data_IF_453856137570
#
_entry.id   IF_453856137570
#
_cell.length_a   1.000
_cell.length_b   1.000
_cell.length_c   1.000
_cell.angle_alpha   90.00
_cell.angle_beta   90.00
_cell.angle_gamma   90.00
#
_symmetry.space_group_name_H-M   'P 1'
#
loop_
_entity.id
_entity.type
_entity.pdbx_description
1 polymer ?
#
# COMPACT_ATOMS: atom_id res chain seq x y z
N UNK A 1 -2.70 -8.24 9.26
CA UNK A 1 -3.90 -8.88 8.30
C UNK A 1 -3.45 -9.32 6.99
N UNK A 2 -4.22 -10.28 6.43
CA UNK A 2 -3.53 -10.33 4.71
C UNK A 2 -3.64 -9.30 3.92
N UNK A 3 -4.50 -8.16 4.43
CA UNK A 3 -4.78 -7.12 3.84
C UNK A 3 -3.58 -6.28 3.99
N UNK A 4 -2.65 -6.13 5.21
CA UNK A 4 -1.73 -5.46 5.36
C UNK A 4 -0.42 -5.87 4.43
N UNK A 5 0.01 -7.02 4.21
CA UNK A 5 1.10 -7.41 3.50
C UNK A 5 0.36 -7.29 1.82
N UNK A 6 -0.80 -7.55 1.25
CA UNK A 6 -0.74 -6.44 0.22
C UNK A 6 -0.96 -5.19 0.23
N UNK A 7 -1.22 -4.48 1.03
CA UNK A 7 -1.07 -3.09 1.20
C UNK A 7 0.35 -2.88 0.86
N UNK A 8 1.28 -3.55 1.63
CA UNK A 8 2.58 -3.24 1.49
C UNK A 8 3.33 -2.91 0.36
N UNK A 9 2.62 -4.29 -0.14
CA UNK A 9 3.11 -4.94 -1.32
C UNK A 9 2.83 -4.12 -2.78
N UNK A 10 1.94 -3.14 -2.50
CA UNK A 10 0.85 -2.61 -3.59
C UNK A 10 1.93 -1.11 -3.48
N UNK A 11 1.83 -0.49 -2.05
CA UNK A 11 2.06 1.13 -1.72
C UNK A 11 3.44 1.49 -1.56
N UNK A 12 4.17 0.11 -1.19
CA UNK A 12 5.77 0.30 -0.94
C UNK A 12 7.00 -0.49 -2.27
N UNK A 13 6.49 -1.36 -2.92
CA UNK A 13 7.39 -2.29 -3.68
C UNK A 13 7.02 -1.81 -5.07
N UNK A 14 5.93 -1.58 -5.66
CA UNK A 14 5.51 -1.28 -7.21
C UNK A 14 5.80 0.36 -7.25
N UNK A 15 5.96 0.66 -9.08
CA UNK A 15 5.49 1.85 -9.23
C UNK A 15 4.36 2.22 -9.17
N UNK A 16 4.53 4.04 -8.98
CA UNK A 16 2.71 4.25 -8.98
C UNK A 16 2.16 4.13 -10.29
N UNK A 17 2.95 4.04 -11.87
CA UNK A 17 2.44 3.57 -12.75
C UNK A 17 1.45 1.87 -12.30
N UNK A 18 2.49 1.05 -12.45
CA UNK A 18 1.88 -0.31 -11.98
C UNK A 18 0.75 -0.10 -11.13
N UNK A 19 0.84 0.89 -9.94
CA UNK A 19 -0.01 0.48 -8.89
C UNK A 19 -1.11 0.91 -9.25
N UNK A 20 -1.19 2.03 -10.07
CA UNK A 20 -2.37 2.85 -10.51
C UNK A 20 -3.31 2.01 -11.56
N UNK A 21 -2.55 1.11 -12.50
CA UNK A 21 -3.28 0.28 -13.16
C UNK A 21 -3.40 -1.05 -12.89
N UNK A 22 -2.72 -1.34 -11.76
CA UNK A 22 -2.81 -2.98 -11.28
C UNK A 22 -3.57 -3.30 -9.49
N UNK A 23 -3.74 -2.11 -9.27
CA UNK A 23 -3.88 -2.26 -7.42
C UNK A 23 -5.86 -3.12 -7.13
N UNK A 24 -6.46 -2.59 -8.58
CA UNK A 24 -7.99 -3.15 -8.09
C UNK A 24 -7.65 -4.80 -8.29
N UNK A 25 -7.29 -5.11 -9.49
CA UNK A 25 -6.89 -6.28 -9.78
C UNK A 25 -6.08 -7.31 -9.31
N UNK A 26 -4.86 -6.42 -8.43
CA UNK A 26 -4.63 -7.37 -7.38
C UNK A 26 -4.82 -7.41 -6.35
N UNK A 27 -6.16 -6.71 -5.73
CA UNK A 27 -6.70 -6.32 -4.84
C UNK A 27 -8.10 -8.01 -4.95
N UNK A 28 -8.78 -8.16 -6.04
CA UNK A 28 -9.24 -8.93 -6.80
C UNK A 28 -8.62 -10.46 -6.60
N UNK A 29 -7.60 -10.65 -7.13
CA UNK A 29 -7.11 -12.15 -7.00
C UNK A 29 -6.45 -12.09 -6.20
N UNK A 30 -6.02 -11.43 -4.90
CA UNK A 30 -6.06 -11.74 -3.13
C UNK A 30 -6.94 -12.36 -2.96
N UNK A 31 -8.45 -11.70 -2.92
CA UNK A 31 -10.20 -12.36 -3.03
C UNK A 31 -10.18 -13.40 -3.37
N UNK A 32 -9.89 -13.65 -4.42
CA UNK A 32 -9.65 -14.96 -5.25
C UNK A 32 -8.61 -16.14 -4.71
N UNK A 33 -7.60 -16.21 -4.35
CA UNK A 33 -6.80 -16.80 -3.92
C UNK A 33 -7.55 -16.72 -2.13
N UNK A 34 -7.90 -15.99 -1.19
CA UNK A 34 -8.79 -16.41 -0.13
C UNK A 34 -9.44 -17.70 0.13
N UNK A 35 -10.91 -17.34 -1.14
CA UNK A 35 -11.67 -18.15 -1.45
C UNK A 35 -11.69 -19.87 -1.85
N UNK A 36 -10.36 -20.11 -2.92
CA UNK A 36 -9.59 -20.93 -3.25
C UNK A 36 -9.16 -21.61 -2.01
N UNK A 37 -9.01 -21.04 -1.11
CA UNK A 37 -8.14 -22.07 0.05
C UNK A 37 -8.85 -21.95 1.06
N UNK A 38 -10.05 -21.68 0.89
CA UNK A 38 -11.51 -22.33 2.02
C UNK A 38 -11.48 -21.05 2.95
N UNK A 39 -11.58 -19.45 2.95
CA UNK A 39 -11.58 -18.83 3.56
C UNK A 39 -13.38 -18.21 3.09
N UNK A 40 -14.16 -18.48 3.62
CA UNK A 40 -15.48 -18.18 3.57
C UNK A 40 -16.39 -16.73 4.24
N UNK A 41 -16.98 -16.44 4.08
CA UNK A 41 -17.95 -15.43 4.17
C UNK A 41 -17.15 -13.76 3.98
N UNK A 42 -16.53 -13.76 3.23
CA UNK A 42 -15.72 -12.95 2.38
C UNK A 42 -16.61 -11.52 1.88
N UNK A 43 -16.37 -10.51 3.17
CA UNK A 43 -16.92 -9.10 2.74
C UNK A 43 -15.81 -8.37 2.23
N UNK A 44 -15.89 -8.29 0.54
CA UNK A 44 -15.38 -7.39 -0.38
C UNK A 44 -14.65 -5.92 0.52
N UNK A 45 -16.19 -5.40 0.89
CA UNK A 45 -15.87 -3.86 1.10
C UNK A 45 -15.60 -3.79 2.54
N UNK A 46 -15.71 -4.58 3.36
CA UNK A 46 -14.82 -4.51 4.85
C UNK A 46 -13.44 -5.00 4.45
N UNK A 47 -12.83 -5.64 3.31
CA UNK A 47 -11.72 -6.12 3.56
C UNK A 47 -10.89 -4.98 2.63
N UNK A 48 -11.49 -4.03 1.86
CA UNK A 48 -11.49 -3.28 0.85
C UNK A 48 -11.15 -2.12 2.22
N UNK A 49 -12.27 -1.81 2.82
CA UNK A 49 -11.95 -0.55 4.13
C UNK A 49 -10.53 -1.15 4.76
N UNK A 50 -10.56 -2.53 5.47
CA UNK A 50 -9.53 -2.87 5.70
C UNK A 50 -8.22 -2.37 4.80
N UNK A 51 -7.69 -2.60 3.88
CA UNK A 51 -6.72 -2.54 2.80
C UNK A 51 -6.24 -1.07 2.72
N UNK A 52 -7.78 -0.26 2.83
CA UNK A 52 -7.34 1.38 2.43
C UNK A 52 -6.69 1.52 4.66
N UNK A 53 -7.24 1.18 5.12
CA UNK A 53 -6.76 1.02 6.59
C UNK A 53 -5.43 1.22 6.83
N UNK A 54 -4.83 -0.64 6.40
CA UNK A 54 -3.20 -0.89 6.25
C UNK A 54 -2.37 -0.14 5.36
N UNK A 55 -3.15 0.42 4.00
CA UNK A 55 -1.95 1.01 3.11
C UNK A 55 -2.15 2.74 3.45
N UNK A 56 -3.07 2.77 4.44
CA UNK A 56 -2.62 4.88 5.52
C UNK A 56 -1.24 3.97 6.63
N UNK A 57 -1.49 3.53 7.05
CA UNK A 57 -0.49 3.05 7.82
C UNK A 57 0.69 2.72 7.46
N UNK A 58 0.80 2.41 6.04
CA UNK A 58 2.24 2.34 5.49
C UNK A 58 2.86 3.62 5.00
N UNK A 59 2.42 4.89 5.33
CA UNK A 59 3.28 6.00 5.90
C UNK A 59 4.02 6.04 6.41
N UNK A 60 4.37 4.66 8.24
CA UNK A 60 5.28 4.63 8.79
C UNK A 60 6.88 4.32 7.88
N UNK A 61 6.62 3.59 6.62
CA UNK A 61 8.22 3.27 6.09
C UNK A 61 8.69 4.49 5.91
N UNK A 62 7.92 5.63 4.96
CA UNK A 62 8.82 6.76 4.68
C UNK A 62 9.23 7.51 5.66
N UNK A 63 8.39 7.60 6.69
CA UNK A 63 9.13 8.24 8.23
C UNK A 63 9.76 7.82 8.71
N UNK A 64 10.01 6.48 8.68
CA UNK A 64 10.77 5.94 9.57
C UNK A 64 12.19 5.78 8.97
N UNK A 65 12.14 5.41 7.51
CA UNK A 65 13.11 5.91 6.74
C UNK A 65 13.85 7.10 6.50
N UNK A 66 13.15 8.30 6.39
CA UNK A 66 13.77 9.64 6.61
C UNK A 66 14.09 9.94 7.83
N UNK A 67 13.99 9.32 8.86
CA UNK A 67 14.60 9.61 10.28
C UNK A 67 15.39 9.00 10.71
N UNK A 68 16.01 7.86 9.87
CA UNK A 68 16.90 6.70 10.28
C UNK A 68 18.24 7.45 9.04
N UNK A 69 17.88 7.81 8.08
CA UNK A 69 19.10 8.05 6.79
C UNK A 69 19.42 9.41 6.92
N UNK A 70 20.85 9.20 6.10
CA UNK A 70 21.94 10.67 6.26
C UNK A 70 21.03 10.95 4.45
N UNK A 71 20.24 12.17 4.69
CA UNK A 71 19.38 12.58 3.12
C UNK A 71 20.13 13.99 2.45
N UNK A 72 21.58 13.84 2.91
CA UNK A 72 22.30 14.53 1.96
C UNK A 72 23.12 13.58 1.15
N UNK A 73 23.40 12.21 1.32
CA UNK A 73 24.00 11.22 0.38
C UNK A 73 22.53 10.40 -0.44
N UNK A 74 22.75 10.59 -1.85
CA UNK A 74 22.03 10.73 -3.07
C UNK A 74 21.41 9.46 -3.10
N UNK A 75 21.39 8.51 -2.54
CA UNK A 75 20.87 7.33 -2.54
C UNK A 75 20.08 6.99 -1.80
N UNK A 76 20.48 7.47 -0.71
CA UNK A 76 19.41 7.84 0.44
C UNK A 76 18.27 8.30 0.71
N UNK A 77 18.51 9.52 -0.16
CA UNK A 77 17.32 11.02 -0.55
C UNK A 77 16.60 10.31 -2.05
N UNK A 78 17.33 9.56 -2.88
CA UNK A 78 16.52 8.90 -3.56
C UNK A 78 15.21 7.66 -3.42
N UNK A 79 16.00 7.08 -2.07
CA UNK A 79 14.93 5.77 -1.66
C UNK A 79 14.24 6.69 -0.73
N UNK A 80 14.01 7.55 0.02
CA UNK A 80 13.02 8.32 0.61
C UNK A 80 11.91 8.81 -0.19
N UNK A 81 12.25 9.96 -1.53
CA UNK A 81 11.12 10.09 -2.61
C UNK A 81 10.84 9.17 -2.90
N UNK A 82 11.56 7.83 -3.54
CA UNK A 82 11.05 6.62 -3.77
C UNK A 82 9.66 6.36 -3.26
N UNK A 83 9.51 6.12 -2.22
CA UNK A 83 8.34 6.02 -1.19
C UNK A 83 7.74 6.39 -0.56
N UNK A 84 7.70 8.11 -0.82
CA UNK A 84 6.94 9.33 -0.73
C UNK A 84 6.49 9.11 -1.65
N UNK A 85 6.29 9.11 -3.04
CA UNK A 85 5.93 9.22 -4.28
C UNK A 85 5.15 7.60 -4.63
N UNK A 86 5.30 6.91 -3.78
CA UNK A 86 4.37 5.73 -4.36
C UNK A 86 3.28 5.87 -3.16
N UNK A 87 3.67 6.55 -1.62
CA UNK A 87 2.46 6.59 -1.04
C UNK A 87 1.35 7.75 -0.92
N UNK A 88 2.04 8.99 -2.09
CA UNK A 88 1.37 9.64 -2.79
C UNK A 88 0.47 9.41 -3.23
N UNK A 89 0.66 8.84 -4.43
CA UNK A 89 0.11 8.03 -5.05
C UNK A 89 -1.47 7.24 -4.34
N UNK A 90 -0.90 6.32 -3.68
CA UNK A 90 -2.21 5.84 -2.36
C UNK A 90 -2.80 6.45 -1.73
N UNK A 91 -2.68 7.63 -1.23
CA UNK A 91 -2.90 8.37 -0.80
C UNK A 91 -4.41 9.19 -1.26
N UNK A 92 -3.96 9.50 -2.38
CA UNK A 92 -4.78 10.10 -3.16
C UNK A 92 -6.10 9.19 -4.13
N UNK A 93 -5.37 8.03 -4.54
CA UNK A 93 -6.12 7.30 -5.55
C UNK A 93 -7.32 6.86 -4.82
N UNK A 94 -6.95 6.45 -3.39
CA UNK A 94 -7.52 5.76 -2.37
C UNK A 94 -8.75 6.45 -1.57
N UNK A 95 -8.20 7.49 -1.71
CA UNK A 95 -9.06 8.95 -0.55
C UNK A 95 -8.98 8.46 0.86
N UNK A 96 -7.49 8.36 1.02
CA UNK A 96 -7.06 8.07 2.37
C UNK A 96 -6.92 8.82 3.65
N UNK A 97 -7.67 10.26 3.00
CA UNK A 97 -7.95 11.27 4.33
C UNK A 97 -9.45 11.03 4.50
N UNK A 98 -10.20 10.34 3.86
CA UNK A 98 -11.44 9.86 4.53
C UNK A 98 -11.34 8.97 5.60
N UNK A 99 -10.12 8.50 5.80
CA UNK A 99 -10.04 7.33 7.28
C UNK A 99 -9.27 8.02 8.48
N UNK A 100 -9.11 9.47 8.38
CA UNK A 100 -8.40 10.16 9.75
C UNK A 100 -9.85 11.59 9.87
#
# INVERSE_FOLDING_TARGET
SGAYDLAYFVTQSLTPEDASKYEQELFERWLEGLRANGVTDIDRDRLWLQYRGTALFCLVYPVVASRGMDLNEPRSRALVETMNSRFERAFHELDLAKLI
#
